data_IF_496564523525
#
_entry.id   IF_496564523525
#
_cell.length_a   1.000
_cell.length_b   1.000
_cell.length_c   1.000
_cell.angle_alpha   90.00
_cell.angle_beta   90.00
_cell.angle_gamma   90.00
#
_symmetry.space_group_name_H-M   'P 1'
#
loop_
_entity.id
_entity.type
_entity.pdbx_description
1 polymer ?
#
# COMPACT_ATOMS: atom_id res chain seq x y z
N UNK A 1 32.02 -45.94 -4.37
CA UNK A 1 31.05 -45.49 -5.31
C UNK A 1 30.13 -44.24 -4.55
N UNK A 2 30.06 -43.24 -5.49
CA UNK A 2 29.67 -41.98 -5.05
C UNK A 2 28.35 -42.61 -5.18
N UNK A 3 27.71 -41.75 -3.96
CA UNK A 3 26.16 -41.27 -4.05
C UNK A 3 25.75 -40.52 -5.04
N UNK A 4 24.86 -41.11 -6.20
CA UNK A 4 23.88 -40.65 -7.48
C UNK A 4 23.59 -39.23 -6.75
N UNK A 5 24.04 -38.34 -7.41
CA UNK A 5 23.29 -37.06 -7.44
C UNK A 5 21.41 -37.10 -7.81
N UNK A 6 20.36 -36.38 -6.61
CA UNK A 6 18.91 -36.51 -7.31
C UNK A 6 19.29 -36.32 -8.46
N UNK A 7 18.32 -36.95 -9.27
CA UNK A 7 17.55 -35.96 -10.70
C UNK A 7 17.35 -34.69 -10.44
N UNK A 8 17.55 -33.72 -11.33
CA UNK A 8 16.71 -32.49 -10.86
C UNK A 8 15.30 -32.84 -11.23
N UNK A 9 14.73 -32.14 -10.42
CA UNK A 9 13.32 -31.76 -10.00
C UNK A 9 12.46 -31.57 -11.69
N UNK A 10 11.67 -32.11 -11.62
CA UNK A 10 10.73 -32.25 -13.40
C UNK A 10 10.24 -30.71 -13.19
N UNK A 11 10.72 -28.98 -13.98
CA UNK A 11 9.97 -28.02 -14.01
C UNK A 11 7.99 -28.06 -13.50
N UNK A 12 8.05 -27.88 -12.48
CA UNK A 12 6.64 -28.07 -11.69
C UNK A 12 5.77 -27.03 -13.07
N UNK A 13 4.46 -27.52 -13.16
CA UNK A 13 4.12 -26.54 -14.64
C UNK A 13 3.57 -25.49 -13.80
N UNK A 14 3.35 -24.25 -14.73
CA UNK A 14 3.31 -22.95 -14.10
C UNK A 14 1.63 -23.03 -13.38
N UNK A 15 1.41 -22.45 -12.39
CA UNK A 15 0.23 -22.07 -11.24
C UNK A 15 -0.82 -20.99 -12.37
N UNK A 16 -1.78 -21.45 -12.31
CA UNK A 16 -2.41 -20.41 -13.39
C UNK A 16 -4.06 -20.17 -12.16
N UNK A 17 -3.68 -19.51 -11.51
CA UNK A 17 -4.82 -18.17 -10.70
C UNK A 17 -5.52 -17.25 -11.18
N UNK A 18 -6.95 -17.96 -11.27
CA UNK A 18 -7.73 -16.62 -11.74
C UNK A 18 -8.02 -15.20 -10.56
N UNK A 19 -8.03 -14.05 -11.33
CA UNK A 19 -7.72 -13.19 -10.32
C UNK A 19 -9.16 -12.38 -10.41
N UNK A 20 -10.11 -11.81 -9.72
CA UNK A 20 -10.93 -11.13 -10.23
C UNK A 20 -11.09 -9.66 -9.39
N UNK A 21 -10.51 -8.41 -9.99
CA UNK A 21 -10.99 -7.09 -10.02
C UNK A 21 -11.73 -6.37 -10.47
N UNK A 22 -11.70 -5.48 -9.85
CA UNK A 22 -12.71 -4.31 -10.01
C UNK A 22 -12.98 -3.49 -11.30
N UNK A 23 -12.18 -3.28 -11.75
CA UNK A 23 -11.40 -2.50 -12.93
C UNK A 23 -9.86 -2.86 -13.51
N UNK A 24 -10.04 -2.61 -15.37
CA UNK A 24 -8.43 -3.45 -15.57
C UNK A 24 -7.67 -2.39 -15.69
N UNK A 25 -6.81 -2.22 -14.96
CA UNK A 25 -5.26 -1.23 -14.56
C UNK A 25 -5.28 -0.74 -16.44
N UNK A 26 -4.57 0.45 -16.83
CA UNK A 26 -4.99 2.09 -15.98
C UNK A 26 -6.67 2.04 -16.40
N UNK A 27 -7.12 2.85 -15.40
CA UNK A 27 -6.37 4.05 -14.53
C UNK A 27 -6.34 3.73 -13.53
N UNK A 28 -4.86 3.80 -12.42
CA UNK A 28 -4.34 2.91 -11.12
C UNK A 28 -5.61 3.33 -9.93
N UNK A 29 -6.21 2.73 -9.01
CA UNK A 29 -6.73 3.44 -7.76
C UNK A 29 -5.82 2.18 -6.86
N UNK A 30 -6.14 2.61 -5.74
CA UNK A 30 -4.99 1.57 -4.98
C UNK A 30 -4.88 -0.24 -5.24
N UNK A 31 -6.09 -0.47 -5.12
CA UNK A 31 -6.66 -1.64 -5.63
C UNK A 31 -6.28 -2.32 -7.00
N UNK A 32 -6.41 -1.75 -7.83
CA UNK A 32 -5.96 -2.03 -9.21
C UNK A 32 -4.31 -1.95 -9.37
N UNK A 33 -3.95 -1.36 -8.83
CA UNK A 33 -2.17 -0.94 -8.76
C UNK A 33 -1.72 -2.15 -8.39
N UNK A 34 -2.22 -2.50 -6.63
CA UNK A 34 -1.48 -3.53 -6.28
C UNK A 34 -1.84 -4.79 -7.07
N UNK A 35 -2.90 -5.23 -7.43
CA UNK A 35 -3.72 -6.09 -8.29
C UNK A 35 -2.69 -6.36 -9.79
N UNK A 36 -1.91 -4.97 -10.56
CA UNK A 36 -1.35 -5.30 -11.56
C UNK A 36 0.31 -5.45 -11.11
N UNK A 37 0.81 -4.80 -9.88
CA UNK A 37 2.29 -5.32 -9.19
C UNK A 37 2.22 -6.56 -8.68
N UNK A 38 1.06 -7.32 -8.23
CA UNK A 38 1.16 -8.89 -7.71
C UNK A 38 0.85 -9.47 -9.34
N UNK A 39 0.27 -9.18 -10.07
CA UNK A 39 -0.23 -10.72 -11.52
C UNK A 39 1.73 -10.29 -12.42
N UNK A 40 2.28 -9.25 -12.48
CA UNK A 40 3.19 -9.07 -12.95
C UNK A 40 4.44 -9.82 -12.65
N UNK A 41 4.43 -9.70 -10.98
CA UNK A 41 5.61 -10.19 -10.37
C UNK A 41 5.38 -11.59 -10.47
N UNK A 42 4.22 -12.30 -10.65
CA UNK A 42 3.66 -13.81 -10.42
C UNK A 42 4.73 -14.55 -11.48
N UNK A 43 4.46 -13.63 -13.02
CA UNK A 43 5.40 -14.46 -14.15
C UNK A 43 6.70 -14.52 -13.90
N UNK A 44 7.81 -15.11 -14.15
CA UNK A 44 6.72 -16.80 -15.39
C UNK A 44 6.60 -17.76 -14.48
N UNK A 45 6.65 -17.74 -13.19
CA UNK A 45 6.09 -19.02 -12.54
C UNK A 45 4.62 -19.00 -12.50
N UNK A 46 4.01 -18.22 -12.66
CA UNK A 46 2.66 -18.51 -13.31
C UNK A 46 2.03 -17.91 -14.28
N UNK A 47 0.66 -18.17 -14.64
CA UNK A 47 0.38 -17.51 -15.49
C UNK A 47 -1.35 -17.26 -15.59
N UNK A 48 -1.00 -16.30 -14.82
CA UNK A 48 -2.32 -15.45 -14.16
C UNK A 48 -3.44 -14.75 -15.46
N UNK A 49 -4.56 -14.87 -14.60
CA UNK A 49 -5.67 -14.17 -15.65
C UNK A 49 -6.38 -12.95 -15.01
N UNK A 50 -6.80 -12.14 -15.41
CA UNK A 50 -7.63 -10.82 -14.42
C UNK A 50 -8.97 -10.97 -15.21
N UNK A 51 -9.59 -11.23 -14.74
CA UNK A 51 -11.36 -10.99 -15.03
C UNK A 51 -11.80 -9.59 -14.06
N UNK A 52 -12.12 -8.48 -14.78
CA UNK A 52 -12.11 -7.14 -14.59
C UNK A 52 -12.97 -6.75 -15.58
N UNK A 53 -14.16 -5.83 -14.94
CA UNK A 53 -14.82 -4.68 -15.69
C UNK A 53 -14.02 -3.72 -16.21
N UNK A 54 -14.65 -3.16 -17.29
CA UNK A 54 -13.79 -2.54 -18.41
C UNK A 54 -14.61 -1.19 -18.36
N UNK A 55 -13.58 -0.18 -18.09
CA UNK A 55 -13.93 0.96 -17.65
C UNK A 55 -14.99 1.80 -18.96
N UNK A 56 -14.95 3.15 -18.63
CA UNK A 56 -15.26 3.93 -20.10
C UNK A 56 -14.58 4.06 -21.37
N UNK A 57 -13.34 3.57 -21.04
CA UNK A 57 -12.24 3.86 -22.08
C UNK A 57 -12.08 2.19 -22.53
N UNK A 58 -11.79 2.45 -23.76
CA UNK A 58 -11.42 1.11 -24.57
C UNK A 58 -10.26 0.52 -23.56
N UNK A 59 -9.59 -0.66 -23.06
CA UNK A 59 -8.40 -0.27 -22.32
C UNK A 59 -7.24 -0.66 -23.64
N UNK A 60 -6.58 -0.27 -23.39
CA UNK A 60 -4.96 -0.06 -23.73
C UNK A 60 -4.64 -1.64 -23.29
N UNK A 61 -5.14 -2.66 -23.26
CA UNK A 61 -4.78 -4.44 -22.90
C UNK A 61 -3.73 -4.42 -23.33
N UNK A 62 -3.42 -3.81 -24.44
CA UNK A 62 -2.14 -3.60 -25.56
C UNK A 62 -1.00 -3.48 -24.50
N UNK A 63 -0.61 -4.35 -23.49
CA UNK A 63 1.27 -3.92 -22.96
C UNK A 63 1.14 -4.81 -21.34
N UNK A 64 0.31 -5.62 -21.22
CA UNK A 64 0.12 -5.99 -19.87
C UNK A 64 0.31 -7.47 -19.95
N UNK A 65 1.56 -7.65 -19.65
CA UNK A 65 2.36 -9.17 -19.42
C UNK A 65 1.38 -10.44 -19.34
N UNK A 66 -0.10 -10.17 -18.70
CA UNK A 66 -0.55 -11.33 -18.59
C UNK A 66 -2.40 -10.82 -19.13
N UNK A 67 -2.56 -12.30 -18.77
CA UNK A 67 -3.82 -12.49 -20.19
C UNK A 67 -5.62 -11.30 -18.57
N UNK A 68 -6.36 -10.74 -19.52
CA UNK A 68 -6.70 -9.89 -19.40
C UNK A 68 -8.32 -10.84 -20.03
N UNK A 69 -9.59 -10.86 -19.49
CA UNK A 69 -10.78 -10.94 -19.54
C UNK A 69 -11.24 -10.04 -19.05
N UNK A 70 -11.60 -9.35 -20.22
CA UNK A 70 -12.39 -7.73 -19.25
C UNK A 70 -14.33 -7.82 -20.03
N UNK A 71 -15.11 -7.30 -18.44
CA UNK A 71 -16.57 -7.53 -19.22
C UNK A 71 -17.28 -6.13 -19.13
N UNK A 72 -18.39 -6.31 -19.80
CA UNK A 72 -18.56 -4.83 -20.03
C UNK A 72 -19.35 -4.75 -18.68
N UNK A 73 -19.25 -3.01 -18.83
CA UNK A 73 -20.36 -2.55 -17.51
C UNK A 73 -21.82 -1.80 -17.96
N UNK A 74 -22.68 -2.22 -17.00
CA UNK A 74 -24.11 -1.25 -17.25
C UNK A 74 -24.43 -0.36 -16.37
N UNK A 75 -22.88 0.62 -16.24
CA UNK A 75 -23.34 1.82 -15.18
C UNK A 75 -22.10 1.38 -13.78
N UNK A 76 -22.71 2.25 -12.92
CA UNK A 76 -22.02 2.53 -11.60
C UNK A 76 -23.16 2.60 -10.60
N UNK A 77 -22.62 1.72 -9.32
CA UNK A 77 -24.18 2.52 -8.36
C UNK A 77 -22.63 1.98 -6.83
N UNK A 78 -22.52 2.85 -6.28
CA UNK A 78 -22.00 2.89 -4.68
C UNK A 78 -20.87 2.73 -5.27
N UNK A 79 -20.04 3.11 -6.22
CA UNK A 79 -18.52 3.04 -6.71
C UNK A 79 -18.51 1.58 -6.94
N UNK A 80 -19.39 0.90 -7.26
CA UNK A 80 -19.30 -0.84 -7.78
C UNK A 80 -19.63 -1.03 -9.20
N UNK A 81 -18.99 -1.22 -10.44
CA UNK A 81 -19.31 -1.39 -11.79
C UNK A 81 -20.72 -2.50 -11.21
N UNK A 82 -21.71 -2.18 -12.69
CA UNK A 82 -22.59 -3.17 -12.67
C UNK A 82 -21.97 -4.42 -13.59
N UNK A 83 -21.52 -5.44 -13.62
CA UNK A 83 -20.56 -5.88 -14.52
C UNK A 83 -21.29 -7.51 -14.35
N UNK A 84 -22.87 -7.91 -14.35
CA UNK A 84 -22.92 -9.45 -13.94
C UNK A 84 -22.32 -10.49 -15.00
N UNK A 85 -21.52 -10.24 -16.39
CA UNK A 85 -20.65 -11.15 -17.25
C UNK A 85 -19.50 -11.44 -16.55
N UNK A 86 -19.58 -11.50 -15.42
CA UNK A 86 -18.39 -11.59 -14.31
C UNK A 86 -18.33 -12.94 -14.27
N UNK A 87 -19.57 -13.29 -13.63
CA UNK A 87 -19.20 -14.84 -13.21
C UNK A 87 -19.66 -15.52 -14.18
N UNK A 88 -19.83 -15.03 -15.91
CA UNK A 88 -20.09 -16.12 -16.82
C UNK A 88 -18.71 -16.22 -17.38
N UNK A 89 -17.75 -15.16 -17.52
CA UNK A 89 -16.39 -15.30 -17.43
C UNK A 89 -15.51 -16.15 -16.65
N UNK A 90 -15.73 -15.99 -14.96
CA UNK A 90 -15.01 -16.83 -14.16
C UNK A 90 -15.51 -18.08 -14.89
N UNK A 91 -16.53 -18.40 -14.62
CA UNK A 91 -17.09 -20.06 -15.42
C UNK A 91 -16.39 -20.37 -16.35
N UNK A 92 -16.03 -19.52 -17.44
CA UNK A 92 -15.65 -20.12 -18.54
C UNK A 92 -14.02 -20.52 -18.63
N UNK A 93 -13.19 -19.90 -17.88
CA UNK A 93 -11.89 -20.15 -17.59
C UNK A 93 -11.71 -21.09 -16.61
N UNK A 94 -12.65 -21.38 -15.67
CA UNK A 94 -12.62 -22.56 -15.08
C UNK A 94 -12.94 -23.89 -15.78
N UNK A 95 -13.81 -23.94 -16.32
CA UNK A 95 -14.47 -24.92 -17.74
C UNK A 95 -13.44 -25.06 -18.81
N UNK A 96 -12.57 -23.92 -19.25
CA UNK A 96 -11.48 -24.01 -20.19
C UNK A 96 -10.36 -24.94 -19.44
N UNK A 97 -10.29 -25.01 -18.46
CA UNK A 97 -8.72 -25.30 -17.79
C UNK A 97 -8.19 -24.65 -17.36
N UNK A 98 -8.38 -23.00 -17.64
CA UNK A 98 -7.53 -22.20 -18.39
C UNK A 98 -6.75 -21.60 -16.54
N UNK A 99 -7.81 -22.03 -15.41
CA UNK A 99 -7.66 -21.86 -14.00
C UNK A 99 -7.48 -22.89 -12.74
N UNK A 100 -6.96 -22.69 -11.88
CA UNK A 100 -6.74 -23.70 -10.89
C UNK A 100 -7.28 -23.09 -9.80
N UNK A 101 -7.58 -22.04 -9.48
CA UNK A 101 -7.87 -21.70 -8.15
C UNK A 101 -8.06 -19.81 -8.68
N UNK A 102 -9.11 -19.79 -7.57
CA UNK A 102 -9.58 -17.90 -7.57
C UNK A 102 -9.36 -17.37 -6.73
N UNK A 103 -9.20 -16.26 -7.13
CA UNK A 103 -8.49 -15.20 -5.74
C UNK A 103 -9.29 -14.06 -5.88
N UNK A 104 -9.58 -13.43 -5.29
CA UNK A 104 -10.42 -12.30 -4.93
C UNK A 104 -9.97 -11.25 -4.54
N UNK A 105 -10.21 -9.49 -4.88
CA UNK A 105 -9.96 -8.38 -4.07
C UNK A 105 -10.73 -7.57 -3.56
N UNK A 106 -11.52 -7.97 -2.38
CA UNK A 106 -12.14 -7.65 -1.44
C UNK A 106 -11.78 -5.93 -0.84
N UNK A 107 -12.99 -4.84 -1.64
CA UNK A 107 -14.28 -5.30 -1.33
C UNK A 107 -14.35 -5.06 -2.72
N UNK A 108 -15.02 -6.31 -3.17
CA UNK A 108 -15.78 -6.73 -4.51
C UNK A 108 -17.11 -7.42 -4.69
N UNK A 109 -18.23 -7.19 -5.12
CA UNK A 109 -19.29 -7.65 -4.60
C UNK A 109 -19.64 -9.03 -5.90
N UNK A 110 -18.76 -8.84 -6.87
CA UNK A 110 -19.08 -9.54 -7.87
C UNK A 110 -17.85 -10.61 -8.15
N UNK A 111 -16.50 -10.25 -6.95
CA UNK A 111 -16.01 -11.17 -6.91
C UNK A 111 -16.57 -12.30 -5.48
N UNK A 112 -17.09 -11.45 -4.82
CA UNK A 112 -17.97 -12.66 -3.56
C UNK A 112 -19.09 -13.47 -4.35
N UNK A 113 -19.98 -13.02 -5.17
CA UNK A 113 -20.69 -14.08 -6.05
C UNK A 113 -19.99 -14.96 -6.62
N UNK A 114 -18.87 -14.91 -7.65
CA UNK A 114 -18.08 -15.76 -8.40
C UNK A 114 -17.41 -16.80 -6.93
N UNK A 115 -16.85 -16.40 -5.91
CA UNK A 115 -16.38 -17.51 -4.76
C UNK A 115 -17.47 -18.42 -4.52
N UNK A 116 -18.75 -17.93 -4.43
CA UNK A 116 -20.07 -18.54 -3.84
C UNK A 116 -20.57 -19.87 -5.11
N UNK A 117 -20.21 -19.30 -6.46
CA UNK A 117 -20.03 -20.22 -7.44
C UNK A 117 -19.56 -21.28 -7.76
N UNK A 118 -17.96 -20.65 -7.38
CA UNK A 118 -17.02 -21.47 -7.69
C UNK A 118 -16.45 -22.86 -6.31
N UNK A 119 -17.26 -23.84 -6.97
CA UNK A 119 -17.54 -24.76 -5.50
C UNK A 119 -15.95 -26.06 -5.32
N UNK A 120 -15.78 -26.28 -6.85
CA UNK A 120 -15.01 -27.23 -6.88
C UNK A 120 -13.33 -26.80 -6.61
N UNK A 121 -13.29 -25.60 -6.69
CA UNK A 121 -11.72 -24.90 -6.75
C UNK A 121 -10.91 -23.86 -5.30
N UNK A 122 -10.04 -24.29 -5.23
CA UNK A 122 -9.58 -23.05 -4.22
C UNK A 122 -10.18 -21.70 -4.05
N UNK A 123 -10.26 -20.76 -3.14
CA UNK A 123 -10.78 -19.75 -3.05
C UNK A 123 -9.85 -18.77 -2.03
N UNK A 124 -8.88 -17.67 -2.67
CA UNK A 124 -8.49 -17.06 -1.60
C UNK A 124 -9.14 -15.81 -1.77
N UNK A 125 -9.01 -14.70 -0.74
CA UNK A 125 -9.25 -13.47 -0.48
C UNK A 125 -8.21 -12.54 -0.15
N UNK A 126 -7.73 -11.59 -1.40
CA UNK A 126 -6.81 -10.31 -0.30
C UNK A 126 -8.23 -9.16 0.46
N UNK A 127 -7.75 -9.00 1.13
CA UNK A 127 -8.63 -7.74 1.56
C UNK A 127 -7.65 -6.95 2.59
N UNK A 128 -8.20 -5.55 1.07
CA UNK A 128 -8.05 -4.41 1.01
C UNK A 128 -7.91 -3.49 1.85
N UNK A 129 -9.33 -3.48 2.62
CA UNK A 129 -10.10 -2.14 3.09
C UNK A 129 -11.19 -2.39 3.78
N UNK A 130 -12.01 -2.12 4.66
CA UNK A 130 -13.35 -2.18 5.32
C UNK A 130 -14.22 -1.25 4.12
N UNK A 131 -15.54 -1.55 4.72
CA UNK A 131 -16.13 -0.46 3.46
C UNK A 131 -16.86 0.27 4.26
N UNK A 132 -16.02 1.60 4.93
CA UNK A 132 -16.77 2.49 5.87
C UNK A 132 -17.77 3.62 5.34
N UNK A 133 -17.52 4.10 4.04
CA UNK A 133 -18.71 5.21 3.62
C UNK A 133 -20.14 4.65 3.31
N UNK A 134 -20.38 3.16 2.66
CA UNK A 134 -22.13 2.86 2.45
C UNK A 134 -22.54 1.94 3.63
N UNK A 135 -22.50 2.54 4.62
CA UNK A 135 -23.11 1.60 6.23
C UNK A 135 -24.58 1.66 6.07
N UNK A 136 -25.33 2.04 5.31
CA UNK A 136 -26.47 1.72 4.62
C UNK A 136 -26.45 -0.12 4.28
N UNK A 137 -25.82 0.36 3.11
CA UNK A 137 -26.30 -0.72 1.61
C UNK A 137 -25.29 -1.83 2.46
N UNK A 138 -24.17 -2.06 3.71
CA UNK A 138 -23.96 -2.86 4.37
C UNK A 138 -24.93 -3.59 5.09
N UNK A 139 -25.68 -3.40 5.41
CA UNK A 139 -27.05 -4.23 5.67
C UNK A 139 -27.79 -5.51 4.80
N UNK A 140 -27.42 -4.98 3.33
CA UNK A 140 -27.50 -5.95 2.13
C UNK A 140 -26.67 -6.89 1.99
N UNK A 141 -25.93 -6.35 1.43
CA UNK A 141 -23.94 -6.51 1.45
C UNK A 141 -23.56 -7.68 2.39
N UNK A 142 -23.52 -7.07 3.60
CA UNK A 142 -23.54 -8.13 4.67
C UNK A 142 -23.31 -9.25 4.61
N UNK A 143 -24.58 -10.03 4.61
CA UNK A 143 -24.78 -11.75 4.10
C UNK A 143 -24.03 -12.29 3.30
N UNK A 144 -23.79 -11.50 1.94
CA UNK A 144 -23.16 -12.00 0.93
C UNK A 144 -21.78 -12.07 1.60
N UNK A 145 -21.04 -11.04 1.87
CA UNK A 145 -19.41 -11.12 2.32
C UNK A 145 -19.36 -11.73 3.55
N UNK A 146 -20.32 -12.36 4.23
CA UNK A 146 -20.38 -13.30 5.39
C UNK A 146 -20.08 -14.75 4.89
N UNK A 147 -20.98 -15.42 4.32
CA UNK A 147 -20.75 -15.76 3.14
C UNK A 147 -19.57 -16.29 2.54
N UNK A 148 -19.37 -15.45 2.03
CA UNK A 148 -18.00 -15.13 1.03
C UNK A 148 -16.93 -15.60 2.12
N UNK A 149 -16.97 -15.07 3.45
CA UNK A 149 -15.55 -15.27 4.37
C UNK A 149 -15.61 -16.70 4.80
N UNK A 150 -16.70 -17.20 4.97
CA UNK A 150 -16.90 -18.43 5.37
C UNK A 150 -16.65 -19.45 4.47
N UNK A 151 -16.58 -19.08 2.99
CA UNK A 151 -16.52 -20.42 1.64
C UNK A 151 -15.12 -19.53 1.44
N UNK A 152 -14.28 -18.72 1.58
CA UNK A 152 -12.88 -18.56 1.60
C UNK A 152 -12.12 -19.75 1.96
N UNK A 153 -11.02 -20.22 1.65
CA UNK A 153 -10.04 -21.13 1.70
C UNK A 153 -9.12 -19.81 2.54
N UNK A 154 -8.36 -19.49 2.36
CA UNK A 154 -7.32 -18.43 2.76
C UNK A 154 -7.80 -16.69 2.90
N UNK A 155 -7.49 -16.15 4.11
CA UNK A 155 -7.73 -14.40 3.72
C UNK A 155 -6.36 -14.15 3.93
N UNK A 156 -6.00 -13.36 2.47
CA UNK A 156 -4.70 -12.72 2.70
C UNK A 156 -5.10 -10.79 3.34
N UNK A 157 -4.16 -10.79 4.48
CA UNK A 157 -4.04 -9.52 4.93
C UNK A 157 -2.79 -9.04 4.90
N UNK A 158 -2.11 -7.75 4.33
CA UNK A 158 -1.40 -7.06 4.58
C UNK A 158 0.12 -7.20 5.29
N UNK A 159 -0.76 -6.95 6.48
CA UNK A 159 -0.09 -7.05 7.84
C UNK A 159 -0.84 -7.77 9.19
N UNK A 160 -0.47 -8.80 10.02
CA UNK A 160 -1.22 -9.03 11.05
C UNK A 160 -2.29 -8.19 11.95
N UNK A 161 -1.79 -6.94 12.00
CA UNK A 161 -2.41 -5.37 12.64
C UNK A 161 -3.53 -5.02 11.61
N UNK A 162 -3.76 -5.80 10.33
CA UNK A 162 -4.99 -5.38 9.35
C UNK A 162 -6.00 -6.28 9.81
N UNK A 163 -5.82 -7.40 10.38
CA UNK A 163 -6.72 -8.45 10.78
C UNK A 163 -7.55 -7.66 11.77
N UNK A 164 -6.71 -7.46 12.88
CA UNK A 164 -7.14 -7.26 14.27
C UNK A 164 -7.95 -5.67 14.48
N UNK A 165 -7.25 -4.37 13.40
CA UNK A 165 -7.90 -3.44 13.49
C UNK A 165 -9.15 -3.08 12.81
N UNK A 166 -9.45 -4.35 11.64
CA UNK A 166 -10.85 -4.25 10.51
C UNK A 166 -12.01 -4.82 11.57
N UNK A 167 -12.84 -3.53 11.24
CA UNK A 167 -14.24 -3.89 11.81
C UNK A 167 -15.02 -4.90 11.37
N UNK A 168 -14.68 -4.91 10.13
CA UNK A 168 -15.41 -6.27 9.61
C UNK A 168 -14.69 -7.71 9.59
N UNK A 169 -13.64 -7.84 10.06
CA UNK A 169 -13.13 -9.02 9.98
C UNK A 169 -12.68 -9.74 11.59
N UNK A 170 -12.28 -8.68 12.52
CA UNK A 170 -11.98 -8.60 13.87
C UNK A 170 -13.17 -9.86 14.61
N UNK A 171 -12.75 -10.69 15.43
CA UNK A 171 -13.84 -11.61 16.39
C UNK A 171 -14.98 -12.33 15.45
N UNK A 172 -14.32 -12.64 14.15
CA UNK A 172 -15.19 -14.03 13.57
C UNK A 172 -14.57 -15.12 13.10
N UNK A 173 -14.16 -15.31 13.86
CA UNK A 173 -12.88 -16.74 14.14
C UNK A 173 -12.24 -17.20 12.69
N UNK A 174 -11.91 -15.92 12.06
CA UNK A 174 -11.19 -16.41 10.63
C UNK A 174 -9.41 -16.70 10.94
N UNK A 175 -9.36 -16.81 12.23
CA UNK A 175 -7.18 -16.57 12.16
C UNK A 175 -6.87 -17.77 11.77
N UNK A 176 -7.70 -18.87 11.48
CA UNK A 176 -7.15 -20.42 11.16
C UNK A 176 -7.40 -19.86 9.42
N UNK A 177 -8.04 -18.74 8.78
CA UNK A 177 -7.95 -18.45 7.42
C UNK A 177 -6.86 -17.97 7.03
N UNK A 178 -6.14 -16.78 8.32
CA UNK A 178 -5.06 -16.06 7.64
C UNK A 178 -3.88 -16.24 6.93
N UNK A 179 -3.45 -15.77 6.52
CA UNK A 179 -2.11 -15.42 5.77
C UNK A 179 -1.72 -13.76 5.51
N UNK A 180 -0.59 -13.50 6.33
CA UNK A 180 -0.35 -12.02 5.78
C UNK A 180 0.95 -12.06 4.78
N UNK A 181 0.55 -11.70 3.86
CA UNK A 181 1.51 -11.29 2.71
C UNK A 181 1.21 -9.67 2.23
N UNK A 182 2.24 -9.02 2.84
CA UNK A 182 2.49 -7.75 2.40
C UNK A 182 2.20 -7.29 1.00
N UNK A 183 1.89 -5.62 1.37
CA UNK A 183 2.18 -5.13 -0.19
C UNK A 183 3.47 -4.49 -0.73
N UNK A 184 3.53 -5.70 -2.01
CA UNK A 184 4.47 -5.64 -2.81
C UNK A 184 4.90 -4.31 -3.05
N UNK A 185 6.28 -3.28 -2.74
CA UNK A 185 6.69 -2.06 -3.33
C UNK A 185 8.24 -2.69 -4.44
N UNK A 186 7.88 -2.03 -5.34
CA UNK A 186 9.02 -1.90 -6.11
C UNK A 186 9.81 -0.92 -5.58
N UNK A 187 10.92 -0.92 -4.93
CA UNK A 187 11.95 -0.09 -4.23
C UNK A 187 12.95 0.03 -5.07
N UNK A 188 13.08 -1.30 -6.30
CA UNK A 188 14.43 -0.89 -7.28
C UNK A 188 13.34 -0.17 -8.49
N UNK A 189 12.24 0.02 -8.84
CA UNK A 189 12.12 1.20 -9.50
C UNK A 189 12.75 2.48 -8.94
N UNK A 190 12.27 3.03 -7.47
CA UNK A 190 12.11 4.04 -6.98
C UNK A 190 13.81 4.55 -6.91
N UNK A 191 15.04 3.57 -6.30
CA UNK A 191 16.29 3.57 -6.60
C UNK A 191 16.92 3.92 -8.52
N UNK A 192 15.85 3.71 -9.35
CA UNK A 192 16.80 3.66 -10.52
C UNK A 192 16.18 5.00 -10.96
N UNK A 193 15.36 5.87 -10.43
CA UNK A 193 14.87 7.53 -10.73
C UNK A 193 15.92 8.33 -10.42
N UNK A 194 15.95 8.99 -11.75
CA UNK A 194 16.95 9.62 -11.88
C UNK A 194 16.98 11.13 -10.51
N UNK A 195 18.01 12.06 -10.13
CA UNK A 195 17.92 13.23 -9.50
C UNK A 195 17.60 13.97 -9.90
N UNK A 196 16.57 14.66 -10.04
CA UNK A 196 16.30 16.28 -10.28
C UNK A 196 16.89 17.29 -9.48
N UNK A 197 18.03 17.37 -10.35
CA UNK A 197 19.26 18.61 -10.26
C UNK A 197 18.52 20.00 -9.76
N UNK A 198 17.65 20.43 -10.24
CA UNK A 198 17.24 21.85 -10.48
C UNK A 198 16.58 21.48 -9.07
N UNK A 199 15.92 20.89 -8.65
CA UNK A 199 15.21 20.78 -7.76
C UNK A 199 15.54 20.52 -6.29
N UNK A 200 17.32 20.25 -6.35
CA UNK A 200 17.95 19.40 -5.68
C UNK A 200 18.96 20.49 -5.35
N UNK A 201 19.26 21.64 -6.37
CA UNK A 201 19.98 22.68 -5.81
C UNK A 201 19.05 23.60 -5.36
N UNK A 202 17.78 23.76 -5.54
CA UNK A 202 16.39 24.64 -5.09
C UNK A 202 16.38 24.54 -3.38
N UNK A 203 15.78 23.24 -3.13
CA UNK A 203 15.98 22.65 -1.96
C UNK A 203 17.01 23.17 -0.91
N UNK A 204 18.49 22.62 -1.17
CA UNK A 204 19.79 22.99 -0.83
C UNK A 204 20.12 24.12 -0.71
N UNK A 205 19.79 24.93 -1.25
CA UNK A 205 20.05 26.40 -0.83
C UNK A 205 18.93 27.51 0.05
N UNK A 206 18.05 26.48 -0.42
CA UNK A 206 16.84 27.22 0.49
C UNK A 206 16.84 26.48 2.24
N UNK A 207 17.04 25.18 2.34
CA UNK A 207 17.36 24.50 3.42
C UNK A 207 18.99 25.02 4.42
N UNK A 208 20.11 25.93 3.23
CA UNK A 208 21.26 26.16 3.65
C UNK A 208 21.69 25.51 5.21
N UNK A 209 22.41 24.05 4.69
CA UNK A 209 22.77 23.44 5.54
C UNK A 209 21.77 22.73 6.99
N UNK A 210 20.25 23.12 7.01
CA UNK A 210 19.45 22.55 8.18
C UNK A 210 18.99 21.47 7.82
N UNK A 211 19.29 20.70 8.98
CA UNK A 211 18.52 19.45 8.67
C UNK A 211 16.87 19.28 8.03
N UNK A 212 16.83 18.66 6.83
CA UNK A 212 15.32 18.79 6.19
C UNK A 212 14.25 17.54 6.15
N UNK A 213 13.54 17.76 7.40
CA UNK A 213 11.74 17.24 7.44
C UNK A 213 11.27 16.81 6.26
N UNK A 214 10.64 15.76 6.11
CA UNK A 214 9.65 15.41 4.53
C UNK A 214 8.67 14.88 4.94
N UNK A 215 7.14 15.29 4.33
CA UNK A 215 6.34 14.42 4.42
C UNK A 215 5.46 14.65 2.87
N UNK A 216 4.92 13.45 2.31
CA UNK A 216 4.18 12.96 1.18
C UNK A 216 2.70 12.70 1.06
N UNK A 217 2.63 13.08 0.64
CA UNK A 217 0.32 12.95 0.53
C UNK A 217 -0.62 14.65 0.18
N UNK A 218 -1.57 13.98 0.00
CA UNK A 218 -2.85 14.57 0.04
C UNK A 218 -3.40 15.55 0.85
N UNK A 219 -3.02 17.16 0.78
CA UNK A 219 -3.57 17.87 2.02
C UNK A 219 -4.89 17.77 2.34
N UNK A 220 -5.30 16.50 3.14
CA UNK A 220 -6.64 16.07 4.00
C UNK A 220 -6.20 16.30 5.49
N UNK A 221 -7.77 16.29 6.34
CA UNK A 221 -7.78 16.69 7.72
C UNK A 221 -6.78 15.34 8.82
N UNK A 222 -7.12 14.01 8.49
CA UNK A 222 -7.11 13.08 8.44
C UNK A 222 -5.07 12.61 8.48
N UNK A 223 -4.67 13.37 7.84
CA UNK A 223 -3.38 13.40 8.02
C UNK A 223 -2.31 14.30 8.78
N UNK A 224 -2.94 14.94 9.76
CA UNK A 224 -2.83 15.40 10.57
C UNK A 224 -1.73 16.93 10.59
N UNK A 225 -1.36 17.17 9.23
CA UNK A 225 -0.43 18.10 8.96
C UNK A 225 -0.70 19.97 9.55
N UNK A 226 -1.74 20.13 10.25
CA UNK A 226 -1.86 20.79 11.44
C UNK A 226 -0.80 20.73 12.40
N UNK A 227 -1.25 19.68 12.58
CA UNK A 227 -0.15 19.50 14.03
C UNK A 227 1.10 18.85 13.59
N UNK A 228 1.79 18.92 12.36
CA UNK A 228 3.15 19.05 12.27
C UNK A 228 3.64 20.66 12.29
N UNK A 229 2.63 21.19 11.60
CA UNK A 229 3.27 22.76 11.79
C UNK A 229 3.03 22.95 12.72
N UNK A 230 2.77 22.79 13.98
CA UNK A 230 2.22 23.28 15.35
C UNK A 230 3.60 22.93 16.06
N UNK A 231 4.10 20.87 15.62
CA UNK A 231 5.40 20.52 15.82
C UNK A 231 6.97 21.53 15.83
N UNK A 232 6.58 21.72 14.56
CA UNK A 232 7.81 22.38 13.68
C UNK A 232 8.09 23.56 14.76
N UNK A 233 6.65 23.92 14.83
CA UNK A 233 7.14 25.61 15.65
C UNK A 233 7.67 25.40 16.91
N UNK A 234 7.60 24.16 17.87
CA UNK A 234 8.20 23.83 19.15
C UNK A 234 9.28 23.33 18.96
N UNK A 235 9.94 22.64 17.66
CA UNK A 235 10.99 22.29 17.52
C UNK A 235 12.36 23.42 18.39
N UNK A 236 13.57 22.60 18.88
CA UNK A 236 14.96 23.15 19.46
C UNK A 236 15.74 23.54 18.43
N UNK A 237 15.63 22.63 17.38
CA UNK A 237 16.38 22.26 16.06
C UNK A 237 15.85 23.15 15.13
N UNK A 238 16.95 23.47 14.44
CA UNK A 238 16.23 25.07 13.17
C UNK A 238 15.76 23.99 11.81
N UNK A 239 15.38 22.60 12.32
CA UNK A 239 15.00 22.12 11.08
C UNK A 239 14.11 22.49 10.14
N UNK A 240 13.98 22.00 8.82
CA UNK A 240 12.98 22.74 8.04
C UNK A 240 11.88 21.64 7.24
N UNK A 241 11.33 22.09 7.04
CA UNK A 241 9.64 20.92 6.33
C UNK A 241 9.61 21.11 5.17
N UNK A 242 9.62 19.68 4.13
CA UNK A 242 9.36 20.15 3.05
C UNK A 242 7.86 19.49 2.67
N UNK A 243 6.59 19.88 2.53
CA UNK A 243 5.69 19.50 2.43
C UNK A 243 5.05 19.29 0.62
N UNK A 244 4.92 17.62 0.36
CA UNK A 244 4.52 17.46 -0.86
C UNK A 244 3.44 16.92 -1.16
N UNK A 245 2.71 17.25 -2.11
CA UNK A 245 1.30 16.87 -2.75
C UNK A 245 -0.07 17.94 -2.54
N UNK A 246 -0.74 18.02 -2.39
CA UNK A 246 -1.61 19.40 -2.82
C UNK A 246 -3.25 18.29 -2.43
N UNK A 247 -4.21 19.41 -1.90
CA UNK A 247 -5.33 19.12 -1.87
C UNK A 247 -6.34 20.19 -0.86
N UNK A 248 -7.38 19.86 -0.88
CA UNK A 248 -8.22 21.39 -0.15
C UNK A 248 -7.67 21.97 1.33
N UNK A 249 -7.15 21.43 1.58
CA UNK A 249 -6.65 22.04 3.30
C UNK A 249 -5.07 22.76 2.96
N UNK A 250 -4.53 22.37 1.49
CA UNK A 250 -3.27 23.50 0.92
C UNK A 250 -3.12 25.24 1.68
N UNK A 251 -4.16 26.00 1.55
CA UNK A 251 -4.07 27.33 1.56
C UNK A 251 -4.32 27.39 2.90
N UNK A 252 -5.04 26.74 4.02
CA UNK A 252 -5.30 26.41 5.36
C UNK A 252 -3.87 26.58 5.97
N UNK A 253 -3.30 25.48 5.54
CA UNK A 253 -2.04 24.83 5.91
C UNK A 253 -0.64 26.36 6.01
N UNK A 254 -0.71 27.08 4.45
CA UNK A 254 -0.15 27.90 4.55
C UNK A 254 -0.28 29.27 5.37
N UNK A 255 -1.88 29.18 5.94
CA UNK A 255 -2.12 30.32 6.37
C UNK A 255 -1.76 30.07 8.09
N UNK A 256 -1.98 28.89 8.43
CA UNK A 256 -1.42 28.38 9.84
C UNK A 256 -0.06 28.56 10.08
N UNK A 257 0.91 28.10 8.65
CA UNK A 257 2.41 28.03 9.06
C UNK A 257 2.65 29.43 9.25
N UNK A 258 2.16 30.66 8.30
CA UNK A 258 2.31 32.03 8.81
C UNK A 258 1.76 32.25 10.02
N UNK A 259 0.77 32.24 10.41
CA UNK A 259 0.58 32.30 12.09
C UNK A 259 1.29 31.70 12.69
N UNK A 260 1.88 30.72 12.86
CA UNK A 260 2.63 30.26 14.11
C UNK A 260 4.04 30.69 13.58
N UNK A 261 4.11 31.41 12.79
CA UNK A 261 5.80 31.82 12.75
C UNK A 261 6.78 30.98 11.67
N UNK A 262 6.31 30.25 11.39
CA UNK A 262 7.19 28.92 10.15
C UNK A 262 7.12 28.53 9.14
N UNK A 263 6.41 30.04 8.16
CA UNK A 263 6.37 29.68 6.93
C UNK A 263 7.99 29.95 5.94
N UNK A 264 8.99 30.66 7.21
CA UNK A 264 10.52 30.90 6.12
C UNK A 264 10.64 29.25 6.59
N UNK A 265 10.09 28.40 7.25
CA UNK A 265 11.03 26.71 7.45
C UNK A 265 10.32 25.95 6.90
N UNK A 266 9.17 26.22 5.91
CA UNK A 266 8.15 25.36 5.26
C UNK A 266 7.79 25.68 3.82
N UNK A 267 8.19 24.62 3.07
CA UNK A 267 8.50 24.57 1.75
C UNK A 267 7.19 23.54 1.34
N UNK A 268 6.07 23.93 0.87
CA UNK A 268 5.03 23.21 0.09
C UNK A 268 5.49 23.01 -1.25
N UNK A 269 6.05 21.95 -1.67
CA UNK A 269 6.34 21.57 -3.28
C UNK A 269 5.57 21.30 -4.30
N UNK A 270 3.85 21.32 -3.74
CA UNK A 270 3.12 20.69 -4.58
C UNK A 270 2.97 19.43 -5.32
N UNK A 271 2.63 19.08 -6.50
CA UNK A 271 2.71 17.83 -6.58
C UNK A 271 4.28 17.69 -7.72
N UNK A 272 5.04 16.53 -7.32
CA UNK A 272 6.23 16.20 -8.00
C UNK A 272 5.96 15.61 -9.01
N UNK A 273 7.03 15.32 -9.87
CA UNK A 273 6.99 14.15 -10.94
C UNK A 273 7.56 12.76 -10.27
N UNK A 274 8.02 11.50 -10.24
CA UNK A 274 8.37 10.67 -9.98
C UNK A 274 9.75 10.82 -9.25
N UNK A 275 10.74 11.17 -10.19
CA UNK A 275 12.19 11.98 -10.07
C UNK A 275 12.27 12.78 -8.88
N UNK A 276 11.14 13.77 -9.03
CA UNK A 276 11.38 15.40 -8.14
C UNK A 276 11.09 14.47 -6.48
N UNK A 277 10.39 13.87 -6.17
CA UNK A 277 10.23 13.02 -5.35
C UNK A 277 11.06 11.61 -4.65
N UNK A 278 11.76 11.06 -6.08
CA UNK A 278 12.65 10.55 -5.34
C UNK A 278 13.87 11.15 -4.83
N UNK A 279 14.13 12.65 -5.66
CA UNK A 279 14.82 13.42 -5.40
C UNK A 279 15.31 14.25 -3.67
N UNK A 280 13.64 14.61 -3.39
CA UNK A 280 13.29 15.15 -1.71
C UNK A 280 13.18 13.27 -0.87
N UNK A 281 13.16 12.44 -1.09
CA UNK A 281 12.87 11.19 -0.42
C UNK A 281 14.66 11.05 -0.25
N UNK A 282 15.66 10.88 -1.02
CA UNK A 282 17.41 10.87 -0.92
C UNK A 282 17.69 11.79 -0.05
N UNK A 283 17.30 13.12 -0.51
CA UNK A 283 17.81 14.42 0.43
C UNK A 283 17.46 14.13 1.31
N UNK A 284 15.97 13.74 2.15
CA UNK A 284 15.50 14.49 3.01
C UNK A 284 16.62 13.43 4.37
N UNK A 285 16.18 13.73 5.80
CA UNK A 285 16.89 13.21 6.98
C UNK A 285 16.19 12.92 7.75
N UNK A 286 14.93 13.30 7.52
CA UNK A 286 13.96 12.47 8.79
C UNK A 286 12.67 12.58 7.77
N UNK A 287 11.85 11.28 7.54
CA UNK A 287 10.44 11.65 7.34
C UNK A 287 9.28 11.54 8.03
N UNK A 288 8.14 12.10 7.97
CA UNK A 288 7.03 11.87 8.95
C UNK A 288 5.90 12.06 8.25
N UNK A 289 5.10 11.25 8.63
CA UNK A 289 3.15 10.94 8.62
C UNK A 289 2.96 11.13 9.39
N UNK A 290 2.24 12.14 9.93
CA UNK A 290 1.77 12.46 11.32
C UNK A 290 0.08 12.43 10.83
N UNK A 291 -0.27 10.76 10.27
CA UNK A 291 -1.77 10.79 10.51
C UNK A 291 -2.26 10.62 11.66
N UNK A 292 -3.41 10.61 11.61
CA UNK A 292 -4.62 10.74 12.86
C UNK A 292 -5.36 10.27 13.17
N UNK A 293 -5.98 9.54 11.65
CA UNK A 293 -6.91 8.30 11.72
C UNK A 293 -6.53 7.25 11.07
N UNK A 294 -7.43 6.06 11.31
CA UNK A 294 -6.77 4.69 10.74
C UNK A 294 -7.13 4.66 9.20
N UNK A 295 -7.98 5.81 8.58
CA UNK A 295 -8.18 6.04 7.00
C UNK A 295 -6.61 5.95 6.52
N UNK A 296 -5.80 6.41 7.54
CA UNK A 296 -4.00 5.88 6.60
C UNK A 296 -3.95 4.61 6.85
N UNK A 297 -4.29 3.62 6.24
CA UNK A 297 -4.19 2.10 6.15
C UNK A 297 -2.91 1.76 6.38
N UNK A 298 -1.50 2.18 5.61
CA UNK A 298 -0.70 1.72 5.29
C UNK A 298 1.10 2.80 5.38
N UNK A 299 0.63 3.37 4.77
CA UNK A 299 1.42 5.05 4.65
C UNK A 299 2.79 4.63 3.70
N UNK A 300 2.03 3.91 2.01
CA UNK A 300 3.83 3.26 0.94
C UNK A 300 4.43 4.66 1.63
N UNK A 301 3.93 6.09 1.21
CA UNK A 301 5.15 6.94 1.43
C UNK A 301 6.24 7.18 2.41
N UNK A 302 5.78 5.84 3.67
CA UNK A 302 6.79 6.20 4.58
C UNK A 302 7.84 4.89 4.42
N UNK A 303 7.01 3.85 3.78
CA UNK A 303 8.12 3.26 3.12
C UNK A 303 8.82 2.86 2.17
N UNK A 304 8.92 3.97 1.36
CA UNK A 304 9.56 4.50 0.25
C UNK A 304 10.68 5.47 0.60
N UNK A 305 10.43 6.33 1.86
CA UNK A 305 11.82 6.67 2.45
C UNK A 305 12.26 6.21 3.24
N UNK A 306 11.73 5.09 4.01
CA UNK A 306 12.58 4.00 4.62
C UNK A 306 13.40 2.98 4.10
N UNK A 307 13.18 3.12 2.64
CA UNK A 307 13.97 1.93 1.75
C UNK A 307 15.16 2.99 1.64
N UNK A 308 14.99 4.20 1.68
CA UNK A 308 16.26 5.07 1.44
C UNK A 308 17.00 5.34 2.86
N UNK A 309 16.62 4.39 3.49
CA UNK A 309 17.45 4.85 5.09
C UNK A 309 16.87 5.51 5.90
N UNK A 310 16.06 6.11 5.54
CA UNK A 310 15.53 7.37 6.37
C UNK A 310 14.72 7.01 7.58
N UNK A 311 14.91 7.64 8.97
CA UNK A 311 14.09 7.27 9.76
C UNK A 311 12.46 7.52 9.90
N UNK A 312 11.98 7.07 10.55
CA UNK A 312 10.02 7.57 10.07
C UNK A 312 9.73 8.15 11.92
N UNK A 313 9.03 9.34 11.52
CA UNK A 313 8.34 9.85 12.68
C UNK A 313 6.88 9.66 12.28
N UNK A 314 5.57 8.90 12.94
CA UNK A 314 4.34 8.28 12.86
C UNK A 314 3.42 8.81 13.69
N UNK A 315 1.95 8.35 13.55
CA UNK A 315 1.36 8.77 14.82
C UNK A 315 0.89 6.90 15.05
N UNK A 316 0.58 6.53 16.25
CA UNK A 316 -0.14 5.37 16.89
C UNK A 316 -1.43 4.95 16.44
N UNK A 317 -1.39 4.43 15.31
CA UNK A 317 -2.69 4.10 14.45
C UNK A 317 -2.85 2.67 14.68
N UNK A 318 -2.38 2.17 15.86
CA UNK A 318 -2.55 0.48 15.55
C UNK A 318 -2.94 -0.21 14.47
N UNK A 319 -2.19 0.21 13.13
CA UNK A 319 -2.95 -0.60 11.78
C UNK A 319 -1.11 -0.85 10.59
N UNK A 320 -1.31 -0.89 9.79
CA UNK A 320 -0.51 -1.30 8.80
C UNK A 320 1.15 0.18 9.19
N UNK A 321 0.63 1.18 8.99
CA UNK A 321 1.81 2.32 9.79
C UNK A 321 2.34 2.17 10.87
N UNK A 322 2.00 1.38 11.61
CA UNK A 322 2.61 1.03 13.57
C UNK A 322 2.88 -0.64 13.23
N UNK A 323 2.53 -0.80 12.02
CA UNK A 323 3.75 -2.17 11.44
C UNK A 323 4.47 -2.04 10.74
N UNK A 324 4.76 -1.08 9.92
CA UNK A 324 5.75 -0.09 9.32
C UNK A 324 7.08 0.18 10.06
N UNK A 325 6.59 0.82 10.68
CA UNK A 325 7.25 2.01 11.68
C UNK A 325 7.67 1.25 12.94
N UNK A 326 8.49 0.54 13.31
CA UNK A 326 8.80 -0.03 14.60
C UNK A 326 8.89 1.27 15.88
N UNK A 327 8.42 1.44 16.47
CA UNK A 327 9.21 1.98 17.62
C UNK A 327 10.34 1.78 18.29
N UNK A 328 11.23 2.94 18.50
CA UNK A 328 12.41 2.88 18.48
C UNK A 328 13.42 1.64 18.32
N UNK A 329 13.00 1.27 17.04
CA UNK A 329 13.95 0.57 16.37
C UNK A 329 14.22 1.05 14.90
N UNK A 330 12.91 1.20 13.98
CA UNK A 330 13.23 2.18 12.69
C UNK A 330 12.15 3.75 12.99
N UNK A 331 12.03 3.87 13.77
CA UNK A 331 11.54 5.72 14.07
C UNK A 331 10.75 5.56 15.72
N UNK A 332 10.15 6.47 15.43
CA UNK A 332 9.05 6.53 16.19
C UNK A 332 7.57 6.81 15.90
N UNK A 333 6.77 5.95 16.80
CA UNK A 333 5.28 5.76 16.85
C UNK A 333 5.27 7.28 18.29
N UNK A 334 4.56 8.09 17.83
CA UNK A 334 3.69 9.21 18.84
C UNK A 334 2.05 8.90 19.24
N UNK A 335 1.34 9.09 20.20
CA UNK A 335 0.16 9.53 20.23
C UNK A 335 -0.44 10.54 18.76
N UNK A 336 -1.48 10.42 18.27
CA UNK A 336 -2.09 10.92 17.54
C UNK A 336 -2.49 12.49 18.52
N UNK A 337 -2.32 13.62 17.63
CA UNK A 337 -2.38 14.85 17.91
C UNK A 337 -1.37 15.40 19.08
N UNK A 338 -0.99 14.58 19.59
CA UNK A 338 0.36 14.62 20.59
C UNK A 338 1.13 15.98 20.27
N UNK A 339 0.96 17.19 19.96
CA UNK A 339 2.28 18.15 19.51
C UNK A 339 3.37 17.97 20.18
N UNK A 340 3.76 18.26 21.64
CA UNK A 340 4.83 17.76 22.25
C UNK A 340 5.55 16.45 21.82
N UNK A 341 4.77 15.31 21.74
CA UNK A 341 5.65 13.97 21.74
C UNK A 341 6.55 13.69 20.08
N UNK A 342 5.72 14.46 19.18
CA UNK A 342 5.90 14.60 17.51
C UNK A 342 6.74 15.47 17.71
N UNK A 343 6.89 16.91 18.44
CA UNK A 343 7.97 17.48 18.55
C UNK A 343 9.25 16.98 18.58
N UNK A 344 8.98 16.51 20.13
CA UNK A 344 10.18 15.52 20.71
C UNK A 344 10.84 14.18 19.74
N UNK A 345 9.70 13.87 19.50
CA UNK A 345 10.65 12.51 18.40
C UNK A 345 11.29 13.37 16.92
N UNK A 346 10.84 14.18 16.76
CA UNK A 346 11.44 14.77 15.41
C UNK A 346 13.02 15.23 15.59
N UNK A 347 12.60 15.86 16.70
CA UNK A 347 14.33 16.49 17.61
C UNK A 347 15.47 15.65 17.80
N UNK A 348 14.63 14.65 18.54
CA UNK A 348 15.63 13.14 18.95
C UNK A 348 16.24 12.92 17.31
N UNK A 349 15.64 12.97 16.44
CA UNK A 349 16.31 12.21 15.08
C UNK A 349 17.33 13.42 14.13
N UNK A 350 16.43 14.44 14.22
CA UNK A 350 17.24 15.64 13.72
C UNK A 350 18.73 15.89 14.55
N UNK A 351 18.27 15.87 16.21
CA UNK A 351 19.75 16.70 16.75
C UNK A 351 20.61 15.46 16.88
N UNK A 352 20.37 13.85 16.88
CA UNK A 352 21.35 12.59 16.75
C UNK A 352 21.51 12.04 15.74
N UNK A 353 22.77 12.72 14.98
CA UNK A 353 22.91 12.19 13.76
C UNK A 353 23.02 10.36 13.71
N UNK A 354 23.51 9.88 14.98
CA UNK A 354 24.07 8.41 14.98
C UNK A 354 22.90 7.41 15.10
N UNK A 355 21.75 8.59 16.52
CA UNK A 355 20.33 7.42 16.21
C UNK A 355 19.80 7.71 14.89
N UNK A 356 19.60 8.73 13.74
CA UNK A 356 19.44 8.90 13.43
C UNK A 356 19.95 7.78 11.93
N UNK A 357 21.22 7.58 11.58
CA UNK A 357 21.84 6.80 10.50
C UNK A 357 21.60 5.19 11.09
N UNK A 358 21.30 5.25 12.59
CA UNK A 358 21.26 3.54 12.94
C UNK A 358 19.67 3.28 12.89
N UNK A 359 18.40 3.92 12.94
CA UNK A 359 17.07 4.13 13.00
C UNK A 359 16.72 3.84 11.10
N UNK A 360 17.66 4.76 10.52
CA UNK A 360 17.11 4.70 9.14
C UNK A 360 17.74 3.55 8.96
N UNK A 361 19.06 2.65 8.99
CA UNK A 361 19.55 1.53 8.45
C UNK A 361 18.67 0.33 8.84
N UNK A 362 18.17 0.01 9.94
CA UNK A 362 17.53 -0.71 10.41
C UNK A 362 15.68 -0.52 9.82
N UNK A 363 15.65 0.67 9.27
CA UNK A 363 13.96 1.25 8.26
C UNK A 363 15.15 0.30 7.03
N UNK A 364 15.87 0.13 6.09
CA UNK A 364 15.82 0.13 5.13
C UNK A 364 15.94 -1.53 5.08
N UNK A 365 16.55 -2.50 5.96
CA UNK A 365 16.93 -3.34 5.97
C UNK A 365 15.14 -4.41 6.62
N UNK A 366 14.57 -3.75 7.24
CA UNK A 366 12.99 -4.10 7.70
C UNK A 366 12.56 -3.95 6.21
N UNK A 367 12.04 -2.80 5.77
CA UNK A 367 11.21 -2.74 4.86
C UNK A 367 11.61 -3.45 3.41
N UNK A 368 12.71 -3.43 2.87
CA UNK A 368 13.14 -4.28 1.76
C UNK A 368 12.91 -5.17 2.12
N UNK A 369 13.40 -6.09 3.20
CA UNK A 369 12.74 -7.75 3.19
C UNK A 369 11.76 -7.79 3.67
N UNK A 370 10.54 -7.16 4.33
CA UNK A 370 9.41 -7.25 4.27
C UNK A 370 8.46 -7.36 3.39
N UNK A 371 8.39 -5.82 2.52
CA UNK A 371 7.66 -5.11 1.54
C UNK A 371 8.14 -5.32 0.39
N UNK A 372 8.71 -6.06 -0.52
CA UNK A 372 9.15 -5.93 -1.55
C UNK A 372 8.45 -6.81 -2.09
N UNK A 373 8.40 -6.40 -3.91
CA UNK A 373 7.68 -7.10 -4.98
C UNK A 373 7.91 -8.68 -4.45
N UNK A 374 9.34 -8.89 -4.41
CA UNK A 374 9.89 -10.72 -4.45
C UNK A 374 9.36 -11.42 -3.17
N UNK A 375 9.18 -10.33 -2.50
CA UNK A 375 8.71 -10.91 -0.66
C UNK A 375 7.01 -11.47 -0.87
N UNK A 376 6.35 -10.34 -1.65
CA UNK A 376 4.85 -10.98 -1.84
C UNK A 376 5.16 -11.94 -3.19
N UNK A 377 5.84 -11.53 -3.95
CA UNK A 377 5.61 -12.69 -4.94
C UNK A 377 5.68 -14.21 -4.40
N UNK A 378 6.89 -14.46 -3.71
CA UNK A 378 7.00 -15.55 -3.13
C UNK A 378 6.09 -16.49 -1.87
N UNK A 379 5.74 -15.71 -1.51
CA UNK A 379 4.41 -15.79 -0.25
C UNK A 379 3.36 -16.24 -1.40
N UNK A 380 2.84 -15.28 -1.71
CA UNK A 380 1.84 -15.20 -2.91
C UNK A 380 2.15 -17.02 -3.77
N UNK A 381 3.06 -16.99 -4.44
CA UNK A 381 3.49 -18.10 -4.82
C UNK A 381 3.19 -20.06 -4.01
N UNK A 382 3.87 -19.67 -3.06
CA UNK A 382 3.61 -20.48 -1.71
C UNK A 382 2.34 -21.00 -0.73
N UNK A 383 1.99 -19.85 -0.70
CA UNK A 383 0.33 -19.76 -0.71
C UNK A 383 -0.57 -20.73 -1.59
N UNK A 384 -0.54 -20.14 -2.76
CA UNK A 384 -0.90 -21.02 -4.20
C UNK A 384 -0.68 -22.39 -4.42
N UNK A 385 0.81 -22.67 -4.11
CA UNK A 385 1.36 -24.42 -4.05
C UNK A 385 0.56 -24.99 -3.01
N UNK A 386 0.32 -24.64 -2.17
CA UNK A 386 -0.11 -25.15 -0.84
C UNK A 386 -1.84 -25.50 -0.55
N UNK A 387 -2.56 -25.20 -1.98
CA UNK A 387 -3.55 -25.00 -2.04
C UNK A 387 -4.50 -26.37 -3.64
N UNK A 388 -3.38 -26.11 -4.16
CA UNK A 388 -3.24 -27.00 -5.50
C UNK A 388 -2.71 -28.24 -5.85
#
# INVERSE_FOLDING_TARGET
MSPLSPPPSEPRPPLRPLHVGKYIPPPYAGIEAHIDTLLRALQPQAEPVLVATRGAQPPEAAGLPYRVVGVPTAGTLASVPLSPGILGAVRREFAGGRAELLHLHAPNPWGDLAALTTRRHPVVMTWHSDIVRQRRLMRLYGPLQRRTLDRVDRLVVFTPKHYESSVQLRGRGLEHKLVSIPIGIDFDRLDRRADDPVLRADIDAWAAGRPLLLTVGRHVYYKGYGFLLEALARLRSDAVLVMVGKGPLTSALQAQAAALGVDARVRFAGELSDDGLATLLRRCDVFTLPSIEPSEAFGIATAEAMSGAKPTVVCELGNGVNYLTRDGETGFAVPPRDVPALADALDRLVLDGALRARMGAAARDWVRREFSVDTMRTRTLALYRSLV
#
